data_IF_328097969343
#
_entry.id   IF_328097969343
#
_cell.length_a   1.000
_cell.length_b   1.000
_cell.length_c   1.000
_cell.angle_alpha   90.00
_cell.angle_beta   90.00
_cell.angle_gamma   90.00
#
_symmetry.space_group_name_H-M   'P 1'
#
loop_
_entity.id
_entity.type
_entity.pdbx_description
1 polymer ?
#
# COMPACT_ATOMS: atom_id res chain seq x y z
N UNK A 1 -64.51 3.33 -22.50
CA UNK A 1 -63.47 3.90 -22.92
C UNK A 1 -62.38 4.50 -21.65
N UNK A 2 -62.44 4.87 -20.61
CA UNK A 2 -61.80 5.17 -19.80
C UNK A 2 -60.57 4.18 -19.00
N UNK A 3 -60.68 3.21 -19.44
CA UNK A 3 -59.76 1.83 -18.97
C UNK A 3 -58.88 2.14 -20.06
N UNK A 4 -59.12 2.07 -21.31
CA UNK A 4 -57.96 2.01 -22.42
C UNK A 4 -57.05 2.95 -22.08
N UNK A 5 -57.87 4.29 -21.66
CA UNK A 5 -56.80 5.43 -21.95
C UNK A 5 -55.38 5.16 -20.26
N UNK A 6 -55.93 4.69 -19.53
CA UNK A 6 -55.18 4.11 -18.60
C UNK A 6 -54.26 2.97 -18.77
N UNK A 7 -54.55 2.15 -19.55
CA UNK A 7 -53.46 1.16 -19.92
C UNK A 7 -52.42 2.20 -21.22
N UNK A 8 -52.75 2.71 -21.60
CA UNK A 8 -52.01 3.72 -23.14
C UNK A 8 -51.32 4.70 -22.46
N UNK A 9 -51.90 5.22 -21.40
CA UNK A 9 -50.37 5.82 -20.33
C UNK A 9 -49.86 5.37 -19.57
N UNK A 10 -49.82 4.18 -19.65
CA UNK A 10 -48.93 3.14 -18.43
C UNK A 10 -48.12 2.82 -19.68
N UNK A 11 -48.48 2.56 -20.48
CA UNK A 11 -47.75 2.06 -21.95
C UNK A 11 -46.66 2.90 -22.14
N UNK A 12 -47.24 4.21 -22.45
CA UNK A 12 -46.23 5.39 -23.26
C UNK A 12 -45.29 5.74 -21.94
N UNK A 13 -45.84 6.08 -20.88
CA UNK A 13 -44.74 6.21 -19.90
C UNK A 13 -43.84 4.89 -19.67
N UNK A 14 -44.05 3.99 -19.71
CA UNK A 14 -42.71 2.78 -19.89
C UNK A 14 -41.96 2.81 -20.97
N UNK A 15 -42.88 3.51 -22.23
CA UNK A 15 -41.88 3.79 -23.17
C UNK A 15 -40.96 4.27 -23.33
N UNK A 16 -41.16 5.80 -22.87
CA UNK A 16 -40.79 6.60 -22.06
C UNK A 16 -39.26 6.88 -21.39
N UNK A 17 -39.91 5.74 -20.22
CA UNK A 17 -38.85 5.46 -19.64
C UNK A 17 -37.49 4.63 -20.20
N UNK A 18 -38.04 3.85 -21.04
CA UNK A 18 -37.14 3.06 -21.64
C UNK A 18 -36.60 4.21 -22.66
N UNK A 19 -36.61 5.09 -23.16
CA UNK A 19 -36.28 5.59 -24.48
C UNK A 19 -34.89 6.30 -23.59
N UNK A 20 -35.45 7.14 -22.24
CA UNK A 20 -34.89 7.79 -21.36
C UNK A 20 -33.40 6.72 -21.02
N UNK A 21 -33.59 6.03 -20.64
CA UNK A 21 -32.65 4.90 -19.63
C UNK A 21 -31.53 3.85 -20.96
N UNK A 22 -32.25 4.03 -22.15
CA UNK A 22 -31.52 3.72 -23.38
C UNK A 22 -30.44 4.73 -23.57
N UNK A 23 -30.91 6.13 -23.98
CA UNK A 23 -30.45 7.17 -23.79
C UNK A 23 -29.10 7.28 -23.03
N UNK A 24 -29.33 7.67 -21.57
CA UNK A 24 -28.64 6.95 -20.83
C UNK A 24 -27.27 6.24 -20.82
N UNK A 25 -27.53 4.93 -21.06
CA UNK A 25 -26.88 3.74 -21.24
C UNK A 25 -25.49 4.16 -22.29
N UNK A 26 -26.32 4.37 -23.82
CA UNK A 26 -25.64 5.06 -24.90
C UNK A 26 -24.14 6.21 -24.28
N UNK A 27 -24.90 6.88 -23.75
CA UNK A 27 -23.83 8.32 -23.16
C UNK A 27 -22.82 7.73 -22.44
N UNK A 28 -22.74 6.69 -21.71
CA UNK A 28 -22.41 5.96 -20.72
C UNK A 28 -21.20 5.03 -21.06
N UNK A 29 -21.71 4.01 -22.45
CA UNK A 29 -21.13 3.21 -23.12
C UNK A 29 -19.79 3.81 -24.19
N UNK A 30 -20.26 5.53 -24.84
CA UNK A 30 -19.57 6.03 -25.20
C UNK A 30 -18.45 6.46 -24.04
N UNK A 31 -18.63 6.61 -22.85
CA UNK A 31 -17.29 7.34 -21.76
C UNK A 31 -16.78 6.00 -21.58
N UNK A 32 -17.23 4.44 -21.56
CA UNK A 32 -16.61 3.35 -20.69
C UNK A 32 -16.11 2.40 -22.05
N UNK A 33 -15.94 2.60 -22.69
CA UNK A 33 -15.44 1.80 -24.30
C UNK A 33 -14.11 2.21 -24.43
N UNK A 34 -13.26 2.72 -23.26
CA UNK A 34 -11.87 2.84 -23.13
C UNK A 34 -11.27 1.33 -22.19
N UNK A 35 -10.31 0.48 -23.10
CA UNK A 35 -10.21 -0.60 -22.71
C UNK A 35 -9.06 -0.12 -21.50
N UNK A 36 -9.21 0.00 -19.85
CA UNK A 36 -8.11 -0.05 -19.31
C UNK A 36 -7.31 -1.18 -19.47
N UNK A 37 -5.83 -1.34 -19.65
CA UNK A 37 -4.71 -1.99 -19.04
C UNK A 37 -4.34 -1.69 -18.10
N UNK A 38 -4.32 -2.91 -17.32
CA UNK A 38 -3.40 -2.82 -16.02
C UNK A 38 -2.10 -3.87 -15.74
N UNK A 39 -1.32 -3.34 -15.22
CA UNK A 39 -0.46 -4.14 -14.28
C UNK A 39 -0.08 -3.94 -12.96
N UNK A 40 0.84 -4.70 -12.51
CA UNK A 40 0.86 -4.53 -10.93
C UNK A 40 2.28 -4.18 -10.44
N UNK A 41 2.67 -3.13 -10.21
CA UNK A 41 3.85 -2.75 -9.38
C UNK A 41 4.76 -3.51 -9.78
N UNK A 42 4.63 -4.88 -8.59
CA UNK A 42 5.03 -5.98 -8.27
C UNK A 42 5.74 -7.02 -9.43
N UNK A 43 5.39 -6.41 -10.88
CA UNK A 43 5.45 -7.43 -11.90
C UNK A 43 6.36 -6.18 -12.43
N UNK A 44 5.89 -4.94 -12.81
CA UNK A 44 7.66 -4.22 -13.61
C UNK A 44 8.44 -4.12 -12.70
N UNK A 45 8.26 -4.18 -11.47
CA UNK A 45 9.45 -4.51 -10.57
C UNK A 45 10.96 -5.50 -11.12
N UNK A 46 9.60 -6.90 -11.13
CA UNK A 46 10.24 -7.86 -11.60
C UNK A 46 10.65 -8.19 -12.71
N UNK A 47 9.80 -7.75 -13.67
CA UNK A 47 10.30 -7.13 -15.37
C UNK A 47 11.58 -6.38 -15.62
N UNK A 48 11.79 -5.29 -14.30
CA UNK A 48 12.96 -4.90 -14.66
C UNK A 48 14.20 -4.96 -13.68
N UNK A 49 13.54 -6.13 -12.70
CA UNK A 49 14.99 -7.02 -12.13
C UNK A 49 15.47 -8.19 -13.12
N UNK A 50 14.88 -8.49 -14.07
CA UNK A 50 15.04 -10.02 -15.00
C UNK A 50 16.07 -9.02 -16.36
N UNK A 51 15.39 -7.65 -16.94
CA UNK A 51 15.69 -6.83 -18.17
C UNK A 51 16.89 -6.03 -17.38
N UNK A 52 17.34 -6.27 -16.48
CA UNK A 52 18.38 -5.29 -15.98
C UNK A 52 18.45 -4.01 -16.36
N UNK A 53 17.40 -3.18 -15.61
CA UNK A 53 16.51 -1.96 -16.04
C UNK A 53 16.05 -1.54 -14.78
N UNK A 54 15.95 -0.16 -14.28
CA UNK A 54 14.88 0.37 -13.40
C UNK A 54 13.44 0.26 -13.72
N UNK A 55 12.49 0.05 -12.78
CA UNK A 55 11.01 0.13 -13.13
C UNK A 55 10.86 1.54 -13.54
N UNK A 56 11.56 2.34 -13.25
CA UNK A 56 11.02 3.97 -14.52
C UNK A 56 11.65 3.67 -15.45
N UNK A 57 12.58 2.85 -16.15
CA UNK A 57 12.81 2.32 -17.56
C UNK A 57 11.77 1.81 -18.00
N UNK A 58 11.49 0.56 -17.51
CA UNK A 58 10.14 -0.27 -17.97
C UNK A 58 8.88 0.35 -18.40
N UNK A 59 8.57 1.78 -17.19
CA UNK A 59 7.36 2.14 -17.28
C UNK A 59 6.78 2.54 -18.56
N UNK A 60 8.19 3.67 -19.07
CA UNK A 60 7.53 4.20 -20.42
C UNK A 60 7.26 3.22 -21.68
N UNK A 61 8.18 2.27 -21.60
CA UNK A 61 8.09 0.63 -22.43
C UNK A 61 6.63 0.19 -22.42
N UNK A 62 6.12 -0.30 -21.03
CA UNK A 62 5.15 -0.71 -20.76
C UNK A 62 3.70 0.17 -21.37
N UNK A 63 4.39 1.67 -20.95
CA UNK A 63 2.75 2.98 -21.75
C UNK A 63 2.87 2.51 -23.63
N UNK A 64 4.05 2.10 -24.22
CA UNK A 64 4.39 2.57 -25.52
C UNK A 64 3.49 1.00 -26.35
N UNK A 65 3.42 0.42 -25.49
CA UNK A 65 2.72 -1.13 -25.83
C UNK A 65 0.87 -0.60 -25.18
N UNK A 66 0.71 0.42 -24.42
CA UNK A 66 -0.87 0.24 -24.60
C UNK A 66 -1.25 0.11 -22.50
N UNK A 67 -0.48 -0.50 -21.87
CA UNK A 67 -0.62 0.16 -20.66
C UNK A 67 -0.88 1.26 -19.98
N UNK A 68 -2.29 1.52 -19.21
CA UNK A 68 -2.49 2.93 -18.96
C UNK A 68 -2.73 3.05 -17.66
N UNK A 69 -2.49 1.49 -16.82
CA UNK A 69 -3.16 1.71 -15.08
C UNK A 69 -1.86 0.23 -14.74
N UNK A 70 -1.53 1.25 -13.32
CA UNK A 70 -0.45 0.50 -12.58
C UNK A 70 -1.15 0.12 -10.80
N UNK A 71 -1.27 -0.95 -11.16
CA UNK A 71 -1.82 -1.47 -9.61
C UNK A 71 -0.57 -1.58 -8.37
N UNK A 72 -0.97 -0.68 -7.18
CA UNK A 72 -0.10 -0.36 -6.22
C UNK A 72 -0.46 -1.13 -5.13
N UNK A 73 0.06 -2.48 -4.70
CA UNK A 73 -0.36 -3.59 -3.86
C UNK A 73 -0.18 -2.54 -2.14
N UNK A 74 -0.56 -2.97 -0.93
CA UNK A 74 -0.29 -2.82 -0.06
C UNK A 74 1.12 -3.30 0.73
N UNK A 75 2.10 -2.66 0.84
CA UNK A 75 3.24 -3.43 1.19
C UNK A 75 3.00 -3.88 2.61
N UNK A 76 4.09 -5.22 3.10
CA UNK A 76 4.49 -5.44 4.05
C UNK A 76 5.58 -5.26 4.60
N UNK A 77 6.38 -5.18 6.08
CA UNK A 77 7.63 -4.66 6.66
C UNK A 77 8.04 -6.35 5.95
N UNK A 78 7.54 -6.94 5.32
CA UNK A 78 8.64 -8.25 4.98
C UNK A 78 9.30 -8.01 3.19
N UNK A 79 8.54 -7.32 3.18
CA UNK A 79 8.05 -7.18 1.37
C UNK A 79 9.38 -6.15 1.07
N UNK A 80 9.33 -4.92 2.32
CA UNK A 80 10.02 -3.68 2.26
C UNK A 80 11.37 -4.48 2.77
N UNK A 81 11.38 -5.17 3.80
CA UNK A 81 13.14 -5.65 4.31
C UNK A 81 13.51 -6.52 2.82
N UNK A 82 12.96 -6.96 2.31
CA UNK A 82 13.18 -8.15 0.99
C UNK A 82 14.16 -7.24 -0.55
N UNK A 83 12.99 -6.10 -0.37
CA UNK A 83 13.48 -5.23 -1.32
C UNK A 83 14.83 -4.37 -1.31
N UNK A 84 14.83 -4.25 0.32
CA UNK A 84 16.39 -3.48 1.02
C UNK A 84 15.91 -2.25 1.36
N UNK A 85 14.83 -1.65 1.46
CA UNK A 85 14.25 -0.48 1.73
C UNK A 85 14.26 -0.12 3.54
N UNK A 86 14.36 -1.32 4.17
CA UNK A 86 14.15 -1.24 5.41
C UNK A 86 15.24 -2.52 6.18
N UNK A 87 15.47 -2.78 7.13
CA UNK A 87 16.55 -3.85 7.79
C UNK A 87 15.57 -4.18 8.93
N UNK A 88 15.07 -5.60 8.79
CA UNK A 88 13.85 -6.15 10.09
C UNK A 88 15.40 -6.98 11.07
N UNK A 89 15.22 -6.49 11.90
CA UNK A 89 15.82 -7.19 13.05
C UNK A 89 14.69 -7.87 14.62
N UNK A 90 15.21 -9.39 14.92
CA UNK A 90 14.68 -9.27 16.03
C UNK A 90 15.29 -9.09 17.47
N UNK A 91 14.96 -9.11 18.55
CA UNK A 91 15.95 -9.08 20.08
C UNK A 91 17.30 -9.33 19.75
N UNK A 92 16.90 -10.95 19.73
CA UNK A 92 18.39 -11.67 19.34
C UNK A 92 19.09 -11.05 18.55
N UNK A 93 19.03 -10.98 17.39
CA UNK A 93 19.64 -10.58 16.15
C UNK A 93 20.55 -9.40 16.78
N UNK A 94 19.31 -8.15 17.66
CA UNK A 94 20.69 -7.08 17.67
C UNK A 94 21.16 -7.29 19.01
N UNK A 95 20.85 -8.46 19.33
CA UNK A 95 21.64 -8.75 21.32
C UNK A 95 23.25 -9.67 20.65
N UNK A 96 23.00 -10.06 19.07
CA UNK A 96 24.49 -10.59 18.52
C UNK A 96 25.32 -9.56 18.49
N UNK A 97 25.14 -8.63 17.93
CA UNK A 97 25.86 -6.86 17.67
C UNK A 97 26.57 -6.52 19.02
N UNK A 98 26.20 -6.77 20.46
CA UNK A 98 27.64 -6.83 21.21
C UNK A 98 28.33 -7.63 21.48
N UNK A 99 28.31 -8.74 20.86
CA UNK A 99 29.69 -9.81 20.49
C UNK A 99 30.22 -9.25 19.57
N UNK A 100 29.75 -8.56 18.09
CA UNK A 100 30.53 -7.87 17.30
C UNK A 100 31.61 -6.38 17.57
N UNK A 101 30.45 -5.61 18.33
CA UNK A 101 31.24 -4.28 18.45
C UNK A 101 31.81 -4.12 19.95
N UNK A 102 31.56 -5.30 20.41
CA UNK A 102 31.97 -5.18 22.19
C UNK A 102 31.23 -3.85 23.62
N UNK A 103 29.93 -3.60 22.74
CA UNK A 103 29.00 -2.70 23.31
C UNK A 103 27.69 -2.79 22.70
N UNK A 104 26.60 -2.28 23.91
CA UNK A 104 25.36 -2.58 23.75
C UNK A 104 25.13 -1.06 22.42
N UNK A 105 24.13 -1.49 21.41
CA UNK A 105 23.86 -0.76 20.35
C UNK A 105 23.27 0.49 21.22
N UNK A 106 24.03 2.27 20.51
CA UNK A 106 23.66 3.53 20.96
C UNK A 106 22.13 3.73 21.38
N UNK A 107 21.04 2.93 19.97
CA UNK A 107 19.79 3.12 20.56
C UNK A 107 19.21 2.40 21.28
N UNK A 108 19.95 1.56 21.85
CA UNK A 108 19.06 0.76 23.16
C UNK A 108 19.46 1.90 24.49
N UNK A 109 20.50 2.43 24.55
CA UNK A 109 20.88 2.97 25.63
C UNK A 109 20.30 4.54 25.48
N UNK A 110 20.22 5.13 24.40
CA UNK A 110 19.37 6.30 24.33
C UNK A 110 18.33 6.12 24.89
N UNK A 111 17.27 4.93 24.02
CA UNK A 111 16.09 5.40 24.55
C UNK A 111 15.77 4.65 25.41
N UNK A 112 16.56 4.59 26.42
CA UNK A 112 16.23 3.90 27.90
C UNK A 112 15.79 2.33 27.15
N UNK A 113 15.38 0.84 26.64
CA UNK A 113 15.04 0.42 26.22
C UNK A 113 16.05 -1.03 26.54
N UNK A 114 15.97 -1.81 27.65
CA UNK A 114 15.82 -2.84 27.57
C UNK A 114 15.48 -3.80 26.37
N UNK A 115 16.57 -3.85 25.87
CA UNK A 115 16.20 -5.17 24.51
C UNK A 115 15.86 -6.70 24.90
N UNK A 116 15.03 -7.36 24.17
CA UNK A 116 14.20 -8.33 24.72
C UNK A 116 13.87 -9.40 23.39
N UNK A 117 13.78 -10.50 23.36
CA UNK A 117 13.85 -11.64 22.32
C UNK A 117 12.67 -11.21 21.48
N UNK A 118 11.29 -11.06 22.69
CA UNK A 118 9.99 -10.67 21.69
C UNK A 118 9.94 -9.45 21.18
N UNK A 119 10.86 -8.72 21.08
CA UNK A 119 10.82 -6.86 20.34
C UNK A 119 11.50 -6.99 19.13
N UNK A 120 10.98 -6.44 18.23
CA UNK A 120 10.78 -6.53 16.32
C UNK A 120 11.81 -4.68 16.57
N UNK A 121 12.52 -4.61 15.26
CA UNK A 121 13.54 -2.78 15.25
C UNK A 121 13.74 -3.51 13.76
N UNK A 122 12.88 -1.77 12.94
CA UNK A 122 12.79 -1.97 11.69
C UNK A 122 13.99 -0.78 11.32
N UNK A 123 14.50 -0.40 10.77
CA UNK A 123 15.66 0.11 10.44
C UNK A 123 15.12 0.69 8.95
N UNK A 124 15.13 2.33 8.75
CA UNK A 124 15.17 2.77 7.38
C UNK A 124 16.08 4.08 6.93
N UNK A 125 16.61 4.31 6.07
CA UNK A 125 17.26 5.74 5.79
C UNK A 125 16.19 6.20 5.41
N UNK A 126 15.04 5.86 4.85
CA UNK A 126 13.83 6.98 4.83
C UNK A 126 12.88 7.61 5.75
N UNK A 127 12.81 8.58 6.36
CA UNK A 127 11.97 9.34 7.60
C UNK A 127 10.05 9.09 7.50
N UNK A 128 10.16 9.57 5.76
CA UNK A 128 8.80 9.38 5.33
C UNK A 128 8.04 7.64 5.58
N UNK A 129 8.76 7.15 5.37
CA UNK A 129 8.50 5.22 5.25
C UNK A 129 8.79 5.01 6.45
N UNK A 130 9.58 5.39 7.35
CA UNK A 130 9.51 5.07 8.99
C UNK A 130 8.40 5.20 9.54
N UNK A 131 7.78 6.62 9.50
CA UNK A 131 6.95 7.15 10.05
C UNK A 131 5.68 6.20 9.41
N UNK A 132 5.14 6.32 8.21
CA UNK A 132 4.51 4.95 7.67
C UNK A 132 4.26 4.09 8.67
N UNK A 133 5.22 3.54 8.58
CA UNK A 133 5.54 2.21 9.52
C UNK A 133 5.06 2.30 10.41
N UNK A 134 5.64 2.80 11.55
CA UNK A 134 5.27 3.72 12.89
C UNK A 134 3.34 3.70 12.93
N UNK A 135 3.07 4.27 12.04
CA UNK A 135 1.48 4.49 12.32
C UNK A 135 1.00 2.93 12.04
N UNK A 136 1.53 2.90 10.96
CA UNK A 136 0.59 1.36 11.14
C UNK A 136 0.88 0.19 11.86
N UNK A 137 1.89 0.14 12.24
CA UNK A 137 1.96 -1.22 13.67
C UNK A 137 1.40 -0.60 14.83
N UNK A 138 0.82 1.01 14.96
CA UNK A 138 0.38 1.96 15.97
C UNK A 138 -0.90 1.08 15.50
N UNK A 139 -1.69 1.44 15.09
CA UNK A 139 -3.15 1.31 14.21
C UNK A 139 -3.54 -0.58 14.50
N UNK A 140 -2.86 -0.82 13.47
CA UNK A 140 -3.43 -2.53 13.80
C UNK A 140 -2.60 -3.93 15.13
N UNK A 141 -1.77 -3.15 15.42
CA UNK A 141 -1.76 -3.66 16.89
C UNK A 141 -1.54 -3.03 17.94
N UNK A 142 -3.31 -3.22 18.62
CA UNK A 142 -3.75 -2.29 20.05
C UNK A 142 -2.98 -3.10 20.99
N UNK A 143 -2.76 -1.87 21.92
CA UNK A 143 -2.16 -2.69 22.91
C UNK A 143 -0.65 -2.92 23.08
N UNK A 144 0.36 -3.18 21.53
CA UNK A 144 1.57 -3.26 21.59
C UNK A 144 1.92 -1.64 21.60
N UNK A 145 2.92 -1.49 22.54
CA UNK A 145 3.83 0.20 22.58
C UNK A 145 4.81 -0.13 21.00
N UNK A 146 4.67 0.62 20.39
CA UNK A 146 5.32 0.90 19.22
C UNK A 146 6.10 2.34 19.23
N UNK A 147 7.62 2.32 19.01
CA UNK A 147 7.93 3.72 19.28
C UNK A 147 8.87 3.72 17.70
N UNK A 148 8.91 5.27 17.43
CA UNK A 148 9.43 5.89 16.58
C UNK A 148 10.43 6.76 16.53
N UNK A 149 11.57 6.92 16.13
CA UNK A 149 12.62 7.74 16.46
C UNK A 149 13.68 8.16 15.20
N UNK A 150 14.05 9.36 14.69
CA UNK A 150 14.63 9.89 14.06
C UNK A 150 15.63 9.98 14.85
N UNK A 151 17.24 8.82 14.26
CA UNK A 151 18.46 9.08 14.97
C UNK A 151 19.34 10.39 14.21
N UNK A 152 18.93 11.21 13.35
CA UNK A 152 20.08 11.87 12.35
C UNK A 152 20.70 11.08 11.11
N UNK A 153 20.80 9.86 11.65
CA UNK A 153 20.67 8.90 10.39
C UNK A 153 19.91 7.94 9.52
N UNK A 154 18.85 7.40 10.38
CA UNK A 154 17.77 6.48 9.78
C UNK A 154 16.84 6.77 11.02
N UNK A 155 15.48 6.37 10.77
CA UNK A 155 14.71 6.19 11.33
C UNK A 155 14.37 4.97 11.61
N UNK A 156 14.26 4.98 13.46
CA UNK A 156 13.99 3.35 13.86
C UNK A 156 12.63 3.30 14.49
N UNK A 157 12.38 2.23 14.18
CA UNK A 157 10.98 1.57 14.94
C UNK A 157 10.96 0.50 15.39
N UNK A 158 10.15 0.31 16.63
CA UNK A 158 10.90 -0.66 17.63
C UNK A 158 9.23 -0.96 18.23
N UNK A 159 8.83 -2.37 17.53
CA UNK A 159 7.66 -3.20 18.24
C UNK A 159 7.63 -3.77 18.93
N UNK A 160 6.90 -3.57 19.98
CA UNK A 160 7.04 -4.43 21.13
C UNK A 160 6.00 -6.54 21.14
N UNK A 161 6.87 -6.40 19.83
CA UNK A 161 5.71 -7.53 19.24
C UNK A 161 7.32 -8.65 18.69
N UNK A 162 6.42 -9.38 17.88
CA UNK A 162 7.58 -10.80 17.62
C UNK A 162 7.58 -10.45 16.30
N UNK A 163 8.85 -10.59 15.62
CA UNK A 163 8.86 -10.30 14.07
C UNK A 163 7.65 -11.29 13.71
N UNK A 164 7.41 -12.54 13.41
CA UNK A 164 6.69 -13.29 12.43
C UNK A 164 5.15 -12.27 12.51
N UNK A 165 4.88 -11.88 13.76
CA UNK A 165 3.64 -11.10 13.87
C UNK A 165 3.86 -9.56 12.94
N UNK A 166 4.97 -8.85 13.46
CA UNK A 166 5.27 -7.86 12.74
C UNK A 166 5.79 -7.49 10.91
N UNK A 167 6.40 -8.45 10.93
CA UNK A 167 6.72 -8.68 9.30
C UNK A 167 5.68 -8.65 8.00
N UNK A 168 4.36 -9.57 8.34
CA UNK A 168 3.06 -9.72 7.69
C UNK A 168 2.39 -8.94 7.98
N UNK A 169 2.89 -7.65 8.71
CA UNK A 169 1.77 -6.86 8.90
C UNK A 169 1.53 -5.87 7.25
N UNK A 170 0.13 -5.91 6.85
CA UNK A 170 0.09 -4.82 5.68
C UNK A 170 0.60 -3.30 5.95
N UNK A 171 1.37 -2.34 5.38
CA UNK A 171 1.47 -1.05 5.89
C UNK A 171 0.48 0.22 5.35
N UNK A 172 -0.14 -0.28 4.58
CA UNK A 172 -0.71 0.81 3.82
C UNK A 172 0.30 1.00 2.27
N UNK A 173 -0.62 1.61 1.56
CA UNK A 173 0.11 2.74 0.34
C UNK A 173 1.51 3.28 0.36
N UNK A 174 2.79 3.25 0.57
CA UNK A 174 4.00 3.78 0.37
C UNK A 174 3.22 5.15 -0.57
N UNK A 175 3.30 6.39 -0.28
CA UNK A 175 3.21 7.46 -1.04
C UNK A 175 4.04 8.09 -2.22
N UNK A 176 5.27 7.95 -1.59
CA UNK A 176 5.95 7.84 -2.71
C UNK A 176 6.03 6.61 -3.93
N UNK A 177 5.23 5.86 -3.88
CA UNK A 177 5.74 4.82 -4.90
C UNK A 177 4.32 5.14 -5.85
N UNK A 178 2.95 5.44 -4.69
CA UNK A 178 1.92 6.11 -5.53
C UNK A 178 2.25 7.26 -6.65
N UNK A 179 2.93 8.24 -6.21
CA UNK A 179 3.80 9.40 -6.77
C UNK A 179 4.31 9.20 -8.04
N UNK A 180 5.53 7.74 -7.70
CA UNK A 180 6.41 7.55 -8.56
C UNK A 180 5.12 6.85 -10.21
N UNK A 181 4.15 6.41 -9.58
CA UNK A 181 3.39 5.67 -10.42
C UNK A 181 2.79 7.14 -11.11
N UNK A 182 2.39 7.58 -10.61
CA UNK A 182 1.78 8.86 -11.03
C UNK A 182 2.21 10.05 -12.19
N UNK A 183 3.33 10.11 -11.42
CA UNK A 183 4.66 11.16 -12.27
C UNK A 183 5.12 9.95 -13.74
N UNK A 184 5.17 8.87 -13.63
CA UNK A 184 5.32 7.68 -14.98
C UNK A 184 3.67 8.49 -15.96
N UNK A 185 3.10 8.79 -15.51
CA UNK A 185 1.50 9.53 -15.90
C UNK A 185 1.29 8.19 -16.16
N UNK A 186 0.99 7.05 -15.23
CA UNK A 186 -0.05 5.93 -15.10
C UNK A 186 -1.33 6.36 -14.64
N UNK A 187 -2.09 6.02 -14.66
CA UNK A 187 -3.63 5.73 -13.78
C UNK A 187 -3.42 4.60 -12.53
N UNK A 188 -3.47 4.88 -11.03
CA UNK A 188 -3.13 3.70 -9.95
C UNK A 188 -4.43 3.78 -9.74
N UNK A 189 -4.13 1.74 -9.18
CA UNK A 189 -5.24 1.16 -8.64
C UNK A 189 -4.75 1.01 -7.57
N UNK A 190 -5.29 1.22 -6.34
CA UNK A 190 -4.36 1.07 -4.94
C UNK A 190 -5.66 -0.63 -4.69
N UNK A 191 -4.48 -1.61 -4.88
CA UNK A 191 -5.00 -2.93 -4.18
C UNK A 191 -4.51 -3.30 -2.85
N UNK A 192 -5.65 -3.11 -1.42
CA UNK A 192 -5.38 -3.26 -0.43
C UNK A 192 -5.00 -5.06 0.02
N UNK A 193 -4.33 -5.33 0.68
CA UNK A 193 -3.94 -6.90 0.68
C UNK A 193 -5.27 -7.47 2.06
N UNK A 194 -4.81 -8.73 1.81
CA UNK A 194 -5.55 -9.45 3.34
C UNK A 194 -4.97 -9.72 4.18
N UNK A 195 -5.55 -8.76 5.13
CA UNK A 195 -4.66 -8.45 6.59
C UNK A 195 -5.52 -9.25 7.73
N UNK A 196 -5.79 -9.77 8.30
CA UNK A 196 -6.59 -9.96 9.63
C UNK A 196 -6.59 -9.06 10.82
N UNK A 197 -5.38 -7.87 10.88
CA UNK A 197 -6.14 -7.00 11.49
C UNK A 197 -6.19 -5.75 11.07
N UNK A 198 -6.87 -6.00 10.04
CA UNK A 198 -7.65 -4.86 9.47
C UNK A 198 -9.01 -4.49 10.11
N UNK A 199 -8.70 -2.92 10.60
CA UNK A 199 -9.72 -2.60 11.52
C UNK A 199 -10.44 -1.07 10.22
N UNK A 200 -12.34 -0.86 10.89
CA UNK A 200 -12.81 0.16 10.17
C UNK A 200 -11.75 1.41 9.93
N UNK A 201 -11.35 1.64 11.13
CA UNK A 201 -10.09 2.77 11.47
C UNK A 201 -9.20 2.68 10.49
N UNK A 202 -8.36 1.44 10.03
CA UNK A 202 -7.24 1.55 9.26
C UNK A 202 -7.76 1.65 8.05
N UNK A 203 -9.24 1.02 7.30
CA UNK A 203 -9.74 1.36 6.27
C UNK A 203 -9.67 2.94 5.70
N UNK A 204 -10.39 3.59 6.81
CA UNK A 204 -9.97 5.42 6.80
C UNK A 204 -9.02 5.83 6.64
N UNK A 205 -7.90 5.09 7.03
CA UNK A 205 -6.38 6.10 6.90
C UNK A 205 -6.09 5.57 5.42
N UNK A 206 -6.03 4.36 4.62
CA UNK A 206 -5.68 4.12 3.86
C UNK A 206 -6.55 5.06 2.37
N UNK A 207 -8.11 5.74 2.52
CA UNK A 207 -8.45 6.52 1.52
C UNK A 207 -8.48 7.83 1.52
N UNK A 208 -8.44 8.41 2.83
CA UNK A 208 -8.74 9.69 3.20
C UNK A 208 -7.37 10.35 3.41
N UNK A 209 -6.61 10.27 2.25
CA UNK A 209 -5.72 11.22 1.96
C UNK A 209 -5.79 11.91 0.76
#
# INVERSE_FOLDING_TARGET
MRKNNVIFFFLSLGFAFSIFVLSRRIELEKTLNIIETAVDLTDIRRLAGISGKSAAEIMPELKDVGITSVGVEESTVRELNDRGLVILADGREVNKWKYIFNRSPDFLESQQIANKAGYTYIFTENPSLGMMIKTALLLKLPGVSVVGTYTGRYYLVIARADKLTVENIGLGFWEEEVNAVKAAGFNYILRPSHDPLVTDGWIETLFDK
#
